data_IF_587140373448
#
_entry.id   IF_587140373448
#
_cell.length_a   1.000
_cell.length_b   1.000
_cell.length_c   1.000
_cell.angle_alpha   90.00
_cell.angle_beta   90.00
_cell.angle_gamma   90.00
#
_symmetry.space_group_name_H-M   'P 1'
#
loop_
_entity.id
_entity.type
_entity.pdbx_description
1 polymer ?
#
# COMPACT_ATOMS: atom_id res chain seq x y z
N UNK A 1 -1.31 3.14 21.63
CA UNK A 1 -0.65 2.06 22.10
C UNK A 1 -0.53 0.53 20.90
N UNK A 2 0.37 0.40 20.04
CA UNK A 2 0.60 -0.12 19.23
C UNK A 2 1.20 -1.60 19.93
N UNK A 3 0.63 -2.76 20.17
CA UNK A 3 0.69 -4.30 20.49
C UNK A 3 0.95 -4.82 19.19
N UNK A 4 2.61 -5.33 19.32
CA UNK A 4 2.82 -5.80 18.09
C UNK A 4 2.38 -7.21 17.32
N UNK A 5 1.08 -7.79 18.78
CA UNK A 5 0.47 -9.11 18.63
C UNK A 5 -1.26 -8.65 17.94
N UNK A 6 -1.45 -7.55 17.59
CA UNK A 6 -2.70 -7.16 17.24
C UNK A 6 -3.18 -7.92 15.65
N UNK A 7 -3.27 -9.06 16.00
CA UNK A 7 -3.71 -9.56 14.44
C UNK A 7 -5.01 -9.58 13.66
N UNK A 8 -5.80 -8.57 14.59
CA UNK A 8 -6.77 -8.28 14.04
C UNK A 8 -6.98 -6.75 12.92
N UNK A 9 -5.29 -6.00 12.91
CA UNK A 9 -5.30 -4.86 12.00
C UNK A 9 -4.67 -5.78 10.58
N UNK A 10 -4.30 -5.78 9.74
CA UNK A 10 -3.93 -6.45 8.23
C UNK A 10 -2.77 -6.18 8.17
N UNK A 11 -1.72 -5.98 9.11
CA UNK A 11 -0.58 -6.00 9.08
C UNK A 11 0.00 -7.39 8.68
N UNK A 12 1.29 -7.08 8.04
CA UNK A 12 2.06 -8.14 7.37
C UNK A 12 1.89 -9.55 8.34
N UNK A 13 2.27 -9.66 9.65
CA UNK A 13 2.15 -10.36 10.69
C UNK A 13 0.57 -11.16 10.77
N UNK A 14 -0.03 -10.07 10.63
CA UNK A 14 -2.07 -10.75 10.94
C UNK A 14 -1.97 -11.43 9.79
N UNK A 15 -1.73 -10.82 8.62
CA UNK A 15 -2.34 -11.55 6.93
C UNK A 15 -1.52 -12.77 7.17
N UNK A 16 -0.48 -12.74 7.48
CA UNK A 16 0.28 -14.24 7.80
C UNK A 16 -0.02 -15.29 8.01
N UNK A 17 -0.38 -14.77 9.68
CA UNK A 17 -0.66 -16.10 10.56
C UNK A 17 -2.32 -16.50 10.10
N UNK A 18 -2.97 -15.66 9.30
CA UNK A 18 -4.43 -15.84 8.93
C UNK A 18 -4.49 -16.61 7.09
N UNK A 19 -3.10 -16.66 6.64
CA UNK A 19 -3.36 -17.56 5.85
C UNK A 19 -2.89 -18.60 5.74
N UNK A 20 -1.25 -18.82 7.02
CA UNK A 20 -0.91 -20.00 7.20
C UNK A 20 -2.07 -20.96 7.93
N UNK A 21 -3.31 -19.87 8.71
CA UNK A 21 -4.11 -20.98 9.41
C UNK A 21 -5.29 -21.48 8.96
N UNK A 22 -5.12 -21.09 7.38
CA UNK A 22 -6.13 -21.12 6.34
C UNK A 22 -5.69 -22.45 5.56
N UNK A 23 -4.63 -22.99 5.72
CA UNK A 23 -3.90 -23.99 5.08
C UNK A 23 -3.55 -23.69 3.56
N UNK A 24 -3.20 -22.21 4.07
CA UNK A 24 -2.19 -21.42 2.41
C UNK A 24 -0.49 -21.31 3.00
N UNK A 25 0.51 -21.99 2.06
CA UNK A 25 1.77 -21.54 2.67
C UNK A 25 1.93 -20.01 1.62
N UNK A 26 2.88 -19.85 2.64
CA UNK A 26 3.38 -18.17 2.47
C UNK A 26 4.57 -18.17 1.53
N UNK A 27 4.52 -18.11 -0.04
CA UNK A 27 5.99 -18.17 -0.47
C UNK A 27 6.91 -16.89 -0.24
N UNK A 28 6.45 -16.03 -0.36
CA UNK A 28 6.60 -14.44 -0.51
C UNK A 28 5.93 -13.38 -0.08
N UNK A 29 6.73 -12.49 0.47
CA UNK A 29 6.22 -10.86 0.98
C UNK A 29 7.02 -9.89 0.55
N UNK A 30 6.43 -9.27 -0.49
CA UNK A 30 6.78 -8.10 -1.22
C UNK A 30 6.08 -7.32 -1.02
N UNK A 31 6.64 -6.43 -0.61
CA UNK A 31 6.38 -4.64 0.00
C UNK A 31 5.68 -3.77 -1.28
N UNK A 32 4.63 -3.49 -1.30
CA UNK A 32 4.68 -2.94 -3.23
C UNK A 32 5.05 -1.45 -2.97
N UNK A 33 4.57 -0.61 -2.01
CA UNK A 33 5.68 0.80 -1.93
C UNK A 33 5.40 1.49 -0.77
N UNK A 34 6.11 2.16 -0.18
CA UNK A 34 6.87 2.24 0.95
C UNK A 34 5.79 3.74 1.36
N UNK A 35 5.90 3.94 3.06
CA UNK A 35 4.61 4.61 3.92
C UNK A 35 4.49 5.93 3.45
N UNK A 36 5.07 6.05 3.03
CA UNK A 36 5.33 7.81 2.52
C UNK A 36 4.51 8.03 1.34
N UNK A 37 5.28 7.18 0.64
CA UNK A 37 5.02 7.15 -0.84
C UNK A 37 2.87 6.83 -0.92
N UNK A 38 2.69 5.96 -0.05
CA UNK A 38 1.33 5.72 0.46
C UNK A 38 0.73 6.83 0.61
N UNK A 39 1.05 7.92 1.67
CA UNK A 39 -0.07 8.58 2.04
C UNK A 39 0.27 9.82 0.92
N UNK A 40 1.08 10.36 -0.24
CA UNK A 40 1.67 10.82 -1.17
C UNK A 40 -0.09 10.04 -2.51
N UNK A 41 -0.01 9.13 -2.56
CA UNK A 41 -0.81 8.16 -3.12
C UNK A 41 -2.66 8.39 -2.85
N UNK A 42 -2.71 8.42 -1.08
CA UNK A 42 -4.10 8.84 -0.85
C UNK A 42 -4.65 10.26 -1.29
N UNK A 43 -3.61 11.36 -0.92
CA UNK A 43 -3.99 12.82 -0.82
C UNK A 43 -3.98 12.70 -2.49
N UNK A 44 -3.68 12.12 -3.37
CA UNK A 44 -3.56 12.17 -4.75
C UNK A 44 -5.41 11.63 -5.06
N UNK A 45 -5.57 10.33 -4.57
CA UNK A 45 -6.66 10.18 -4.48
C UNK A 45 -8.31 10.74 -4.17
N UNK A 46 -7.56 11.42 -3.40
CA UNK A 46 -8.64 12.21 -2.63
C UNK A 46 -9.08 13.78 -2.96
N UNK A 47 -7.60 14.37 -4.19
CA UNK A 47 -7.76 14.99 -5.06
C UNK A 47 -8.90 14.62 -6.89
N UNK A 48 -8.17 13.85 -6.84
CA UNK A 48 -9.19 13.16 -7.67
C UNK A 48 -10.41 13.04 -7.96
N UNK A 49 -10.78 12.40 -6.64
CA UNK A 49 -12.37 12.20 -5.79
C UNK A 49 -12.83 14.05 -6.24
N UNK A 50 -12.32 14.58 -5.67
CA UNK A 50 -12.78 15.91 -5.85
C UNK A 50 -12.87 16.92 -6.99
N UNK A 51 -11.78 16.41 -8.22
CA UNK A 51 -11.92 17.09 -9.42
C UNK A 51 -12.76 16.46 -10.13
N UNK A 52 -13.18 14.79 -10.41
CA UNK A 52 -14.39 14.28 -10.00
C UNK A 52 -16.03 14.84 -9.78
N UNK A 53 -15.42 15.53 -9.04
CA UNK A 53 -17.13 16.12 -8.49
C UNK A 53 -17.20 17.41 -9.40
N UNK A 54 -15.55 18.40 -9.65
CA UNK A 54 -15.87 19.63 -10.21
C UNK A 54 -15.86 19.43 -11.88
N UNK A 55 -16.03 17.88 -12.17
CA UNK A 55 -16.07 17.74 -13.80
C UNK A 55 -15.23 17.59 -14.75
N UNK A 56 -14.97 17.88 -16.04
CA UNK A 56 -14.08 18.02 -16.73
C UNK A 56 -12.77 18.80 -16.61
N UNK A 57 -12.56 20.29 -16.41
CA UNK A 57 -12.25 21.41 -16.03
C UNK A 57 -11.53 20.92 -14.76
N UNK A 58 -11.81 20.14 -13.91
CA UNK A 58 -11.39 19.09 -12.52
C UNK A 58 -9.93 18.59 -12.78
N UNK A 59 -9.96 18.10 -13.95
CA UNK A 59 -9.20 16.27 -14.45
C UNK A 59 -8.26 17.26 -15.33
N UNK A 60 -8.18 18.10 -15.97
CA UNK A 60 -7.61 19.00 -16.69
C UNK A 60 -6.39 19.52 -15.96
N UNK A 61 -7.29 20.15 -14.76
CA UNK A 61 -6.12 20.67 -13.92
C UNK A 61 -5.21 20.09 -13.00
N UNK A 62 -5.85 18.72 -12.81
CA UNK A 62 -5.41 17.40 -12.07
C UNK A 62 -4.49 17.05 -12.84
N UNK A 63 -4.31 16.58 -13.89
CA UNK A 63 -3.42 16.28 -14.99
C UNK A 63 -1.75 16.21 -14.68
N UNK A 64 -1.58 17.89 -14.53
CA UNK A 64 0.04 18.04 -14.02
C UNK A 64 0.25 17.47 -12.82
N UNK A 65 -0.89 17.95 -11.68
CA UNK A 65 -0.86 17.76 -10.18
C UNK A 65 -0.54 16.35 -9.92
N UNK A 66 -1.05 15.21 -10.72
CA UNK A 66 -0.92 13.92 -10.80
C UNK A 66 0.43 13.63 -11.27
N UNK A 67 1.07 14.40 -11.84
CA UNK A 67 2.43 14.02 -12.48
C UNK A 67 2.88 14.05 -11.57
N UNK A 68 2.99 15.48 -10.82
CA UNK A 68 3.99 15.96 -9.94
C UNK A 68 3.94 14.41 -8.50
N UNK A 69 2.31 14.43 -8.59
CA UNK A 69 2.44 13.56 -6.87
C UNK A 69 2.96 11.69 -7.64
N UNK A 70 3.20 11.56 -8.63
CA UNK A 70 3.57 10.21 -9.18
C UNK A 70 5.39 10.54 -9.32
N UNK A 71 5.93 11.60 -9.68
CA UNK A 71 7.24 11.58 -9.50
C UNK A 71 8.21 11.64 -7.92
N UNK A 72 6.59 12.67 -6.99
CA UNK A 72 7.09 12.75 -5.48
C UNK A 72 6.88 11.32 -4.78
N UNK A 73 5.84 10.42 -5.12
CA UNK A 73 5.74 8.99 -4.74
C UNK A 73 6.92 8.02 -5.23
N UNK A 74 7.62 8.03 -6.84
CA UNK A 74 8.96 7.33 -6.67
C UNK A 74 9.73 8.05 -6.14
N UNK A 75 9.78 9.06 -5.83
CA UNK A 75 11.22 9.69 -4.60
C UNK A 75 10.95 9.07 -2.95
N UNK A 76 9.89 9.24 -2.76
CA UNK A 76 9.68 8.76 -1.53
C UNK A 76 9.88 7.50 -1.57
N UNK A 77 9.09 6.41 -2.37
CA UNK A 77 9.36 5.39 -2.50
C UNK A 77 10.78 5.01 -2.62
N UNK A 78 12.12 5.78 -3.09
CA UNK A 78 13.29 5.35 -3.48
C UNK A 78 14.15 5.40 -1.87
N UNK A 79 13.66 6.96 -1.19
CA UNK A 79 13.99 7.25 0.15
C UNK A 79 13.61 6.51 0.90
N UNK A 80 12.69 5.54 1.24
CA UNK A 80 11.99 4.79 2.23
C UNK A 80 13.11 3.46 2.14
N UNK A 81 13.24 3.36 3.46
CA UNK A 81 14.36 2.41 3.63
C UNK A 81 13.81 0.79 4.01
N UNK A 82 14.53 -0.29 2.76
CA UNK A 82 13.95 -1.50 2.82
C UNK A 82 13.02 -1.67 4.18
N UNK A 83 14.17 -2.13 5.47
CA UNK A 83 13.81 -1.84 6.72
C UNK A 83 12.35 -1.34 7.76
N UNK A 84 12.02 -0.35 6.91
CA UNK A 84 10.92 0.29 7.29
C UNK A 84 9.66 -0.13 6.48
N UNK A 85 10.09 -1.13 4.80
CA UNK A 85 8.97 -1.54 4.26
C UNK A 85 8.13 -2.59 4.50
N UNK A 86 8.88 -3.66 5.61
CA UNK A 86 9.14 -4.77 5.64
C UNK A 86 8.11 -4.86 7.12
N UNK A 87 8.14 -3.83 7.82
CA UNK A 87 7.47 -4.02 9.42
C UNK A 87 6.07 -3.23 9.15
N UNK A 88 6.16 -2.35 8.90
CA UNK A 88 5.17 -1.04 9.11
C UNK A 88 3.72 -1.28 7.76
N UNK A 89 3.98 -1.67 7.22
CA UNK A 89 3.28 -1.90 5.52
C UNK A 89 1.98 -1.86 5.67
N UNK A 90 1.11 -1.73 5.41
CA UNK A 90 -0.24 -2.43 5.09
C UNK A 90 -0.53 -3.00 3.38
N UNK A 91 0.30 -2.40 2.16
CA UNK A 91 0.41 -2.48 0.93
C UNK A 91 1.52 -3.36 0.32
N UNK A 92 1.20 -5.05 1.05
CA UNK A 92 1.62 -5.74 0.90
C UNK A 92 0.57 -6.76 -0.40
N UNK A 93 2.52 -7.31 -1.02
CA UNK A 93 1.66 -8.29 -2.53
C UNK A 93 2.24 -9.96 -1.42
N UNK A 94 1.21 -10.77 -1.16
CA UNK A 94 1.35 -12.02 -0.91
C UNK A 94 0.85 -13.11 -1.97
N UNK A 95 2.63 -14.02 -2.09
CA UNK A 95 1.82 -14.61 -2.69
C UNK A 95 1.87 -16.46 -2.50
N UNK A 96 0.59 -16.70 -2.14
CA UNK A 96 0.65 -17.79 -1.35
C UNK A 96 0.31 -19.30 -2.54
N UNK A 97 0.53 -20.49 -1.87
CA UNK A 97 0.22 -21.40 -2.71
C UNK A 97 -0.26 -22.46 -1.88
N UNK A 98 -2.13 -22.97 -2.27
CA UNK A 98 -2.42 -23.94 -1.35
C UNK A 98 -2.29 -25.19 -2.22
N UNK A 99 -2.08 -26.02 -0.88
CA UNK A 99 -1.71 -27.82 -1.42
C UNK A 99 -3.04 -28.08 -1.42
N UNK A 100 -3.90 -28.42 -2.86
CA UNK A 100 -5.30 -28.78 -2.66
C UNK A 100 -4.57 -30.66 -2.57
N UNK A 101 -5.30 -30.75 -1.22
CA UNK A 101 -5.45 -32.46 -1.16
C UNK A 101 -7.04 -33.17 -1.91
#
# INVERSE_FOLDING_TARGET
HASPYDYNRWTCMGLQYLLERTGFEVIEYKPILGQLAVTSQLRLSFFDSFANMVGTIGRVLLAPVSLVYQLKMMIEDAVTPARVKKTRLCNIFVYCKKEII
#
